data_IF_277005628160
#
_entry.id   IF_277005628160
#
_cell.length_a   1.000
_cell.length_b   1.000
_cell.length_c   1.000
_cell.angle_alpha   90.00
_cell.angle_beta   90.00
_cell.angle_gamma   90.00
#
_symmetry.space_group_name_H-M   'P 1'
#
loop_
_entity.id
_entity.type
_entity.pdbx_description
1 polymer ?
#
# COMPACT_ATOMS: atom_id res chain seq x y z
N UNK A 1 0.01 65.06 0.78
CA UNK A 1 1.13 63.57 0.25
C UNK A 1 0.45 62.42 1.75
N UNK A 2 0.51 62.88 2.76
CA UNK A 2 0.12 61.96 3.72
C UNK A 2 -1.37 61.69 3.87
N UNK A 3 -2.13 62.18 3.66
CA UNK A 3 -3.69 61.52 3.05
C UNK A 3 -3.99 60.53 1.99
N UNK A 4 -3.38 60.75 0.74
CA UNK A 4 -3.15 60.03 -0.19
C UNK A 4 -2.27 58.15 0.38
N UNK A 5 -1.58 58.10 1.18
CA UNK A 5 -0.81 57.12 1.83
C UNK A 5 -1.78 56.82 2.97
N UNK A 6 -2.76 57.32 3.76
CA UNK A 6 -3.82 56.78 4.44
C UNK A 6 -4.83 56.31 3.89
N UNK A 7 -4.74 56.79 2.24
CA UNK A 7 -6.14 56.08 2.02
C UNK A 7 -5.68 54.51 1.23
N UNK A 8 -4.29 54.44 0.55
CA UNK A 8 -4.00 53.38 -0.45
C UNK A 8 -3.30 52.08 0.65
N UNK A 9 -2.87 52.46 1.64
CA UNK A 9 -2.42 52.11 3.10
C UNK A 9 -3.50 50.72 3.01
N UNK A 10 -4.64 50.92 3.20
CA UNK A 10 -5.66 49.54 3.86
C UNK A 10 -5.77 48.58 2.71
N UNK A 11 -5.55 49.21 1.42
CA UNK A 11 -5.84 48.25 0.14
C UNK A 11 -4.12 47.44 0.34
N UNK A 12 -3.26 48.19 0.43
CA UNK A 12 -2.05 47.24 0.18
C UNK A 12 -2.16 46.28 1.44
N UNK A 13 -2.28 46.46 2.67
CA UNK A 13 -2.06 45.61 3.72
C UNK A 13 -3.19 44.25 3.77
N UNK A 14 -4.43 44.44 2.87
CA UNK A 14 -5.64 43.53 2.98
C UNK A 14 -5.01 42.90 1.71
N UNK A 15 -4.18 43.37 0.58
CA UNK A 15 -3.48 42.46 -0.45
C UNK A 15 -2.74 41.87 -0.06
N UNK A 16 -1.22 42.04 0.96
CA UNK A 16 -0.66 40.89 1.33
C UNK A 16 -0.85 40.36 2.46
N UNK A 17 -2.03 40.34 3.19
CA UNK A 17 -2.49 39.71 3.92
C UNK A 17 -3.28 38.40 3.28
N UNK A 18 -4.21 39.15 2.02
CA UNK A 18 -5.19 37.55 1.43
C UNK A 18 -4.06 36.32 0.25
N UNK A 19 -2.82 37.43 -0.17
CA UNK A 19 -1.85 37.03 -0.88
C UNK A 19 -0.98 35.64 0.45
N UNK A 20 -0.48 36.06 1.53
CA UNK A 20 -0.22 35.91 2.55
C UNK A 20 -0.66 34.42 2.95
N UNK A 21 -2.17 34.43 2.98
CA UNK A 21 -3.56 33.46 3.49
C UNK A 21 -3.49 32.72 2.39
N UNK A 22 -3.53 32.97 1.04
CA UNK A 22 -3.71 32.28 -0.16
C UNK A 22 -3.07 31.76 -0.01
N UNK A 23 -1.35 31.52 -0.18
CA UNK A 23 -0.14 31.29 -0.53
C UNK A 23 -0.37 29.94 0.77
N UNK A 24 -0.07 30.30 2.24
CA UNK A 24 -0.28 29.28 2.95
C UNK A 24 -1.41 28.17 2.88
N UNK A 25 -2.44 28.51 2.35
CA UNK A 25 -3.55 27.59 2.46
C UNK A 25 -3.55 26.67 0.77
N UNK A 26 -2.64 26.97 0.12
CA UNK A 26 -2.32 26.58 -1.58
C UNK A 26 -1.00 25.26 -0.95
N UNK A 27 0.01 25.76 0.15
CA UNK A 27 0.94 25.01 -0.18
C UNK A 27 0.43 23.81 0.91
N UNK A 28 -0.53 24.07 2.19
CA UNK A 28 -1.15 23.33 3.22
C UNK A 28 -1.88 21.92 2.03
N UNK A 29 -2.52 22.74 1.36
CA UNK A 29 -3.63 21.56 0.38
C UNK A 29 -2.52 20.59 -0.33
N UNK A 30 -1.36 21.36 -1.09
CA UNK A 30 -0.43 20.66 -1.83
C UNK A 30 0.04 19.46 -0.73
N UNK A 31 0.95 20.01 0.11
CA UNK A 31 1.61 19.56 0.57
C UNK A 31 0.46 18.01 1.06
N UNK A 32 -0.60 18.23 1.75
CA UNK A 32 -1.79 17.41 1.77
C UNK A 32 -2.08 16.41 0.94
N UNK A 33 -2.03 16.85 -0.40
CA UNK A 33 -2.41 16.09 -1.71
C UNK A 33 -1.11 15.02 -2.24
N UNK A 34 0.51 15.70 -1.77
CA UNK A 34 1.36 15.01 -2.14
C UNK A 34 1.59 13.56 -1.15
N UNK A 35 0.89 13.83 0.67
CA UNK A 35 1.28 12.94 1.39
C UNK A 35 -0.27 12.25 1.04
N UNK A 36 -1.18 12.12 0.38
CA UNK A 36 -2.43 11.22 -0.01
C UNK A 36 -2.09 10.20 -1.23
N UNK A 37 -1.57 11.10 -2.07
CA UNK A 37 -0.97 10.55 -3.12
C UNK A 37 0.31 9.29 -2.85
N UNK A 38 1.06 9.89 -1.86
CA UNK A 38 2.09 8.66 -1.66
C UNK A 38 1.60 7.64 -0.66
N UNK A 39 0.55 7.61 0.10
CA UNK A 39 -0.48 6.78 0.66
C UNK A 39 -0.93 5.94 0.16
N UNK A 40 -1.70 6.24 -1.30
CA UNK A 40 -2.14 5.80 -2.02
C UNK A 40 -1.42 4.61 -3.01
N UNK A 41 -0.22 5.51 -3.36
CA UNK A 41 0.65 4.36 -4.11
C UNK A 41 1.60 3.08 -3.12
N UNK A 42 1.89 3.43 -1.94
CA UNK A 42 1.91 2.78 -1.01
C UNK A 42 1.20 1.34 -0.80
N UNK A 43 -0.30 1.73 -0.37
CA UNK A 43 -1.38 0.72 -0.44
C UNK A 43 -1.89 0.11 -2.11
N UNK A 44 -1.56 0.57 -3.45
CA UNK A 44 -1.49 -0.30 -4.61
C UNK A 44 -0.29 -0.59 -4.63
N UNK A 45 0.60 -0.66 -4.27
CA UNK A 45 1.88 -1.60 -4.41
C UNK A 45 2.26 -2.37 -3.49
N UNK A 46 1.37 -2.71 -2.43
CA UNK A 46 1.18 -3.49 -1.04
C UNK A 46 0.18 -4.59 -1.68
N UNK A 47 -1.30 -3.99 -2.37
CA UNK A 47 -2.18 -5.19 -2.71
C UNK A 47 -1.97 -5.56 -3.78
N UNK A 48 -0.97 -4.91 -4.73
CA UNK A 48 -0.59 -5.75 -6.12
C UNK A 48 0.36 -7.18 -5.68
N UNK A 49 1.21 -6.66 -4.34
CA UNK A 49 1.84 -7.65 -4.19
C UNK A 49 1.57 -9.16 -3.22
N UNK A 50 0.33 -8.54 -2.62
CA UNK A 50 -0.27 -9.63 -2.30
C UNK A 50 -1.06 -10.32 -3.13
N UNK A 51 -1.54 -9.87 -4.41
CA UNK A 51 -2.20 -10.26 -5.23
C UNK A 51 -1.86 -11.71 -6.30
N UNK A 52 -0.37 -10.86 -6.38
CA UNK A 52 0.44 -11.75 -6.78
C UNK A 52 0.87 -13.39 -6.42
N UNK A 53 0.90 -12.96 -4.76
CA UNK A 53 1.23 -14.16 -3.87
C UNK A 53 -0.11 -15.05 -4.20
N UNK A 54 -1.07 -14.42 -4.28
CA UNK A 54 -2.40 -15.02 -4.33
C UNK A 54 -2.10 -16.07 -5.33
N UNK A 55 -1.85 -15.51 -6.68
CA UNK A 55 -2.01 -15.89 -7.91
C UNK A 55 -0.97 -17.13 -7.91
N UNK A 56 -0.01 -16.99 -7.06
CA UNK A 56 1.48 -18.06 -7.61
C UNK A 56 0.62 -19.43 -6.62
N UNK A 57 -0.43 -19.21 -5.30
CA UNK A 57 -0.81 -20.18 -4.46
C UNK A 57 -1.89 -20.92 -5.26
N UNK A 58 -2.23 -19.95 -5.58
CA UNK A 58 -3.77 -20.60 -6.45
C UNK A 58 -3.66 -21.91 -7.70
N UNK A 59 -2.49 -21.32 -8.30
CA UNK A 59 -1.93 -22.30 -9.38
C UNK A 59 -1.16 -23.71 -8.95
N UNK A 60 -0.20 -23.21 -7.59
CA UNK A 60 0.56 -24.17 -6.95
C UNK A 60 -0.27 -25.23 -6.14
N UNK A 61 -1.50 -24.50 -5.56
CA UNK A 61 -2.06 -25.64 -4.83
C UNK A 61 -3.24 -26.56 -5.97
N UNK A 62 -3.20 -26.25 -7.03
CA UNK A 62 -4.13 -27.22 -7.72
C UNK A 62 -3.29 -28.21 -8.80
N UNK A 63 -1.99 -27.86 -7.93
CA UNK A 63 -0.70 -28.74 -8.15
C UNK A 63 -0.94 -30.19 -7.53
N UNK A 64 -1.60 -30.68 -8.10
CA UNK A 64 -1.24 -32.25 -7.19
C UNK A 64 0.18 -33.04 -7.38
N UNK A 65 0.97 -32.31 -7.82
CA UNK A 65 1.95 -33.17 -8.13
C UNK A 65 1.48 -34.04 -9.82
N UNK A 66 0.53 -33.82 -10.48
CA UNK A 66 0.72 -33.66 -12.01
C UNK A 66 1.49 -32.61 -12.60
N UNK A 67 2.39 -31.48 -12.18
CA UNK A 67 2.71 -30.40 -12.79
C UNK A 67 1.43 -29.03 -13.19
N UNK A 68 1.73 -27.68 -13.05
CA UNK A 68 0.70 -26.91 -13.63
C UNK A 68 -0.10 -26.80 -15.05
N UNK A 69 0.99 -27.58 -15.64
CA UNK A 69 0.83 -27.90 -17.06
C UNK A 69 1.20 -26.54 -18.01
N UNK A 70 1.89 -25.46 -17.12
CA UNK A 70 3.10 -24.93 -17.59
C UNK A 70 4.32 -25.00 -18.20
N UNK A 71 4.61 -24.46 -19.07
CA UNK A 71 6.05 -24.96 -19.81
C UNK A 71 7.13 -24.01 -18.77
N UNK A 72 8.38 -24.27 -18.71
CA UNK A 72 9.17 -24.24 -17.66
C UNK A 72 9.63 -22.79 -17.86
N UNK A 73 9.86 -21.94 -18.85
CA UNK A 73 9.71 -20.45 -19.08
C UNK A 73 8.30 -19.97 -18.21
N UNK A 74 7.42 -20.31 -18.40
CA UNK A 74 6.14 -20.16 -17.60
C UNK A 74 6.31 -19.79 -15.75
N UNK A 75 6.79 -20.87 -15.53
CA UNK A 75 6.83 -21.57 -14.14
C UNK A 75 8.10 -20.18 -13.47
N UNK A 76 9.31 -20.48 -14.21
CA UNK A 76 9.79 -19.51 -13.64
C UNK A 76 9.54 -18.28 -13.68
N UNK A 77 9.01 -17.29 -14.57
CA UNK A 77 8.55 -16.09 -14.34
C UNK A 77 7.50 -16.18 -13.49
N UNK A 78 6.54 -17.07 -13.21
CA UNK A 78 6.05 -17.37 -12.09
C UNK A 78 6.76 -17.10 -10.51
N UNK A 79 7.15 -18.01 -10.21
CA UNK A 79 8.36 -18.12 -9.57
C UNK A 79 8.78 -16.72 -9.42
N UNK A 80 9.28 -16.35 -10.20
CA UNK A 80 10.52 -14.55 -10.01
C UNK A 80 9.74 -13.71 -9.81
N UNK A 81 8.04 -14.00 -10.39
CA UNK A 81 6.63 -12.94 -9.57
C UNK A 81 6.95 -12.90 -8.28
N UNK A 82 6.60 -14.20 -7.92
CA UNK A 82 6.31 -14.32 -6.65
C UNK A 82 7.16 -14.39 -5.24
N UNK A 83 8.37 -14.16 -6.41
CA UNK A 83 9.97 -13.93 -5.09
C UNK A 83 10.10 -12.44 -4.96
N UNK A 84 9.65 -11.37 -6.36
CA UNK A 84 9.77 -10.06 -6.16
C UNK A 84 8.50 -9.23 -5.30
N UNK A 85 7.35 -9.98 -4.79
CA UNK A 85 5.79 -9.85 -4.62
C UNK A 85 6.15 -10.17 -2.96
N UNK A 86 6.83 -11.27 -2.49
CA UNK A 86 7.28 -11.36 -1.38
C UNK A 86 8.34 -10.41 -0.44
N UNK A 87 9.23 -9.87 -1.59
CA UNK A 87 10.38 -8.90 -1.31
C UNK A 87 9.54 -7.67 -0.52
N UNK A 88 8.51 -7.10 -1.71
CA UNK A 88 8.10 -5.87 -1.35
C UNK A 88 7.08 -5.85 -0.32
N UNK A 89 5.87 -7.44 0.53
CA UNK A 89 5.11 -7.39 1.32
C UNK A 89 6.34 -7.13 2.28
N UNK A 90 7.37 -7.84 2.55
CA UNK A 90 8.67 -7.61 3.33
C UNK A 90 8.98 -6.35 3.97
N UNK A 91 9.49 -5.77 2.74
CA UNK A 91 9.84 -4.41 2.87
C UNK A 91 9.03 -3.35 3.14
N UNK A 92 7.85 -3.55 2.91
CA UNK A 92 6.87 -2.70 3.43
C UNK A 92 6.37 -3.38 4.55
N UNK A 93 6.42 -4.37 5.26
CA UNK A 93 6.21 -4.69 7.04
C UNK A 93 7.49 -3.64 7.63
N UNK A 94 8.76 -4.27 7.16
CA UNK A 94 9.55 -2.92 7.93
C UNK A 94 9.79 -1.66 7.61
N UNK A 95 9.39 -0.88 6.36
CA UNK A 95 9.22 0.42 6.43
C UNK A 95 7.91 0.86 6.06
N UNK A 96 6.48 0.32 6.10
CA UNK A 96 5.73 0.87 5.86
C UNK A 96 5.23 1.50 7.17
N UNK A 97 5.45 1.59 8.40
CA UNK A 97 4.96 2.47 9.48
C UNK A 97 5.15 4.22 8.90
N UNK A 98 6.22 4.12 8.47
CA UNK A 98 6.36 5.29 7.60
C UNK A 98 5.36 6.36 7.32
N UNK A 99 4.80 5.08 5.97
CA UNK A 99 3.77 5.87 4.90
C UNK A 99 2.27 5.49 5.23
N UNK A 100 2.02 4.03 5.46
CA UNK A 100 0.26 3.10 5.82
C UNK A 100 0.29 3.63 7.18
N UNK A 101 -1.06 3.56 7.80
CA UNK A 101 -1.46 2.94 9.09
C UNK A 101 -0.82 2.21 9.99
N UNK A 102 -0.79 2.58 11.52
CA UNK A 102 -0.32 1.43 12.49
C UNK A 102 -1.08 0.15 12.15
N UNK A 103 -2.37 0.30 12.04
CA UNK A 103 -3.29 -0.94 11.69
C UNK A 103 -2.60 -1.65 10.30
N UNK A 104 -2.37 -1.04 9.26
CA UNK A 104 -1.72 -2.08 7.79
C UNK A 104 -0.52 -2.56 8.03
N UNK A 105 0.47 -1.87 9.05
CA UNK A 105 1.63 -2.39 9.27
C UNK A 105 1.86 -3.26 10.46
N UNK A 106 0.58 -3.36 11.10
CA UNK A 106 -0.20 -4.62 12.11
C UNK A 106 -0.17 -6.10 11.50
N UNK A 107 -1.10 -5.42 10.07
CA UNK A 107 -1.93 -6.84 9.47
C UNK A 107 -0.53 -7.30 8.32
N UNK A 108 0.33 -6.36 8.21
CA UNK A 108 1.77 -7.22 7.22
C UNK A 108 2.75 -7.77 8.48
N UNK A 109 2.78 -7.27 9.19
CA UNK A 109 3.55 -7.79 10.60
C UNK A 109 2.94 -9.09 10.81
N UNK A 110 1.51 -9.54 10.71
CA UNK A 110 0.68 -10.53 11.52
C UNK A 110 1.06 -11.79 10.16
N UNK A 111 1.15 -11.50 9.34
CA UNK A 111 0.82 -11.88 7.73
C UNK A 111 2.79 -12.32 7.67
N UNK A 112 3.27 -11.32 8.18
CA UNK A 112 5.15 -12.14 8.18
C UNK A 112 5.50 -13.44 9.07
N UNK A 113 4.55 -13.16 10.39
CA UNK A 113 4.88 -13.80 11.18
C UNK A 113 3.87 -14.90 11.69
N UNK A 114 3.60 -15.09 10.63
CA UNK A 114 1.88 -16.23 10.51
C UNK A 114 2.37 -17.23 10.81
N UNK A 115 1.64 -18.80 11.09
CA UNK A 115 2.34 -19.98 10.90
C UNK A 115 2.25 -20.49 9.61
N UNK A 116 3.51 -21.04 9.42
CA UNK A 116 3.67 -22.17 8.23
C UNK A 116 4.25 -23.32 8.48
N UNK A 117 3.12 -24.50 7.61
CA UNK A 117 3.73 -25.76 7.81
C UNK A 117 5.01 -25.85 7.21
N UNK A 118 5.23 -27.13 7.97
CA UNK A 118 6.80 -27.49 7.26
C UNK A 118 6.63 -28.40 6.46
N UNK A 119 7.81 -28.29 5.00
CA UNK A 119 7.75 -29.04 3.40
C UNK A 119 7.58 -30.44 3.94
N UNK A 120 9.36 -30.76 4.49
CA UNK A 120 9.21 -32.43 5.23
C UNK A 120 7.82 -33.10 5.19
N UNK A 121 7.00 -32.33 6.22
CA UNK A 121 6.02 -32.88 7.30
C UNK A 121 4.39 -32.71 6.06
N UNK A 122 4.31 -32.26 5.55
CA UNK A 122 3.27 -31.36 4.57
C UNK A 122 3.20 -32.02 3.31
N UNK A 123 2.50 -31.78 2.36
CA UNK A 123 2.41 -32.24 0.90
C UNK A 123 2.12 -30.99 -0.09
N UNK A 124 3.13 -30.58 -0.63
CA UNK A 124 3.01 -28.68 -1.18
C UNK A 124 1.78 -28.56 -1.47
N UNK A 125 0.59 -29.05 -1.89
CA UNK A 125 -0.66 -28.66 -2.38
C UNK A 125 -1.14 -27.82 -0.55
N UNK A 126 -1.18 -28.58 0.42
CA UNK A 126 -1.53 -28.16 1.45
C UNK A 126 -0.89 -26.63 2.06
N UNK A 127 0.48 -26.55 1.84
CA UNK A 127 0.97 -25.57 2.35
C UNK A 127 0.45 -24.57 1.43
N UNK A 128 0.83 -24.47 -0.05
CA UNK A 128 -0.10 -23.32 -0.63
C UNK A 128 -1.42 -23.12 -0.33
N UNK A 129 -1.93 -23.99 -0.02
CA UNK A 129 -3.88 -24.28 0.10
C UNK A 129 -3.79 -23.58 1.37
N UNK A 130 -2.66 -23.33 2.42
CA UNK A 130 -2.79 -22.40 3.67
C UNK A 130 -2.42 -21.19 3.44
N UNK A 131 -1.13 -20.96 2.68
CA UNK A 131 -0.47 -19.56 2.52
C UNK A 131 -1.54 -19.05 1.36
N UNK A 132 -2.23 -19.18 0.74
CA UNK A 132 -3.80 -18.97 0.06
C UNK A 132 -4.83 -18.45 0.82
N UNK A 133 -4.58 -18.88 1.93
CA UNK A 133 -5.69 -18.49 3.06
C UNK A 133 -5.19 -17.18 3.75
N UNK A 134 -3.71 -17.32 3.94
CA UNK A 134 -3.42 -16.21 4.64
C UNK A 134 -3.35 -15.34 3.95
N UNK A 135 -2.81 -14.77 2.45
CA UNK A 135 -2.63 -13.73 1.71
C UNK A 135 -4.11 -13.22 1.27
N UNK A 136 -5.20 -14.49 1.00
CA UNK A 136 -6.25 -13.77 0.94
C UNK A 136 -6.99 -12.85 1.84
N UNK A 137 -7.46 -13.10 3.50
CA UNK A 137 -7.43 -12.69 4.60
C UNK A 137 -6.41 -11.55 4.51
N UNK A 138 -5.25 -11.15 4.43
CA UNK A 138 -4.36 -10.60 4.53
C UNK A 138 -4.84 -9.04 3.59
N UNK A 139 -4.92 -9.58 2.15
CA UNK A 139 -6.00 -8.85 1.28
C UNK A 139 -7.04 -8.27 1.99
N UNK A 140 -7.93 -8.47 2.14
CA UNK A 140 -9.36 -8.00 2.85
C UNK A 140 -9.58 -7.21 4.02
N UNK A 141 -8.23 -7.47 4.65
CA UNK A 141 -8.31 -6.52 5.77
C UNK A 141 -7.30 -5.30 5.42
N UNK A 142 -6.27 -5.45 4.55
CA UNK A 142 -5.87 -3.73 3.98
C UNK A 142 -6.64 -3.66 2.71
N UNK A 143 -7.53 -4.02 2.12
CA UNK A 143 -8.07 -3.34 1.48
C UNK A 143 -8.96 -2.37 1.96
N UNK A 144 -9.57 -2.81 3.22
CA UNK A 144 -10.46 -2.18 4.69
C UNK A 144 -9.87 -0.97 4.97
N UNK A 145 -8.28 -1.70 5.28
CA UNK A 145 -7.99 0.26 5.70
C UNK A 145 -7.53 0.85 5.11
N UNK A 146 -7.36 0.33 3.56
CA UNK A 146 -7.00 1.45 2.66
C UNK A 146 -7.63 2.03 2.51
N UNK A 147 -8.99 2.04 2.18
CA UNK A 147 -10.22 2.51 2.11
C UNK A 147 -10.28 3.51 3.26
N UNK A 148 -10.78 3.45 4.53
CA UNK A 148 -10.66 4.38 5.50
C UNK A 148 -9.32 5.17 5.55
N UNK A 149 -8.22 4.98 5.26
CA UNK A 149 -6.78 5.77 5.02
C UNK A 149 -7.16 6.62 4.26
N UNK A 150 -7.72 6.21 3.22
CA UNK A 150 -7.46 7.16 1.99
C UNK A 150 -9.52 8.24 2.13
N UNK A 151 -9.95 7.41 2.58
CA UNK A 151 -11.38 8.54 2.90
C UNK A 151 -11.39 9.39 4.07
N UNK A 152 -10.40 9.13 4.96
CA UNK A 152 -10.98 10.07 6.04
C UNK A 152 -10.12 11.18 5.60
N UNK A 153 -9.54 11.63 4.86
CA UNK A 153 -9.00 13.02 4.14
C UNK A 153 -9.90 13.48 3.01
N UNK A 154 -11.14 13.45 2.92
CA UNK A 154 -11.82 13.97 1.75
C UNK A 154 -12.61 14.74 2.70
N UNK A 155 -12.83 14.50 3.46
CA UNK A 155 -13.89 15.65 4.47
C UNK A 155 -12.79 16.68 5.61
#
# INVERSE_FOLDING_TARGET
>A
MVDFLIKVLPGIATAVLASYLAARWSLRKFYSEQWWQRKERAYTEIIDAIYDLIQYCEIKKEDYGDGTGYNEEKENELRKSHRQAYWKIKKATDIGGFVVSSQAAKILKELRDRPRLDWDENPSWEIYAQEYNYYREALDKIVRVAKKDLYARRA
#
